data_IF_725062646824
#
_entry.id   IF_725062646824
#
_cell.length_a   1.000
_cell.length_b   1.000
_cell.length_c   1.000
_cell.angle_alpha   90.00
_cell.angle_beta   90.00
_cell.angle_gamma   90.00
#
_symmetry.space_group_name_H-M   'P 1'
#
loop_
_entity.id
_entity.type
_entity.pdbx_description
1 polymer ?
#
# COMPACT_ATOMS: atom_id res chain seq x y z
N UNK A 1 30.53 10.62 -14.04
CA UNK A 1 31.00 9.52 -14.23
C UNK A 1 30.84 8.91 -15.92
N UNK A 2 29.57 9.33 -16.55
CA UNK A 2 29.47 9.33 -18.25
C UNK A 2 30.61 10.30 -18.74
N UNK A 3 30.31 11.55 -18.54
CA UNK A 3 31.50 12.06 -19.35
C UNK A 3 33.24 11.88 -19.36
N UNK A 4 33.10 11.40 -17.65
CA UNK A 4 34.96 10.83 -17.87
C UNK A 4 35.34 9.59 -18.56
N UNK A 5 33.96 8.56 -18.82
CA UNK A 5 34.23 7.70 -19.61
C UNK A 5 34.23 7.75 -20.62
N UNK A 6 33.05 8.51 -21.53
CA UNK A 6 32.90 8.61 -22.45
C UNK A 6 34.08 10.05 -23.68
N UNK A 7 34.09 10.75 -22.48
CA UNK A 7 35.72 12.14 -23.42
C UNK A 7 36.85 11.61 -23.32
N UNK A 8 37.12 10.46 -22.38
CA UNK A 8 38.64 10.03 -22.55
C UNK A 8 39.07 9.50 -24.06
N UNK A 9 39.26 9.86 -24.94
CA UNK A 9 39.60 8.89 -26.05
C UNK A 9 40.96 7.98 -25.41
N UNK A 10 40.52 6.54 -25.65
CA UNK A 10 41.31 5.19 -26.15
C UNK A 10 41.52 4.99 -24.70
N UNK A 11 41.44 5.12 -23.63
CA UNK A 11 41.94 4.67 -22.39
C UNK A 11 40.93 3.92 -21.52
N UNK A 12 39.61 4.10 -22.02
CA UNK A 12 38.20 3.49 -21.25
C UNK A 12 37.37 2.79 -22.12
N UNK A 13 37.74 2.21 -23.27
CA UNK A 13 36.58 1.68 -24.10
C UNK A 13 35.98 0.85 -23.88
N UNK A 14 36.75 -0.57 -22.83
CA UNK A 14 35.18 -1.10 -22.56
C UNK A 14 34.45 -1.19 -21.20
N UNK A 15 35.22 0.47 -20.63
CA UNK A 15 33.97 0.97 -19.70
C UNK A 15 32.81 1.41 -20.33
N UNK A 16 32.80 2.20 -21.52
CA UNK A 16 31.91 2.39 -22.11
C UNK A 16 30.97 1.67 -22.95
N UNK A 17 31.05 0.20 -22.69
CA UNK A 17 29.81 -1.22 -23.10
C UNK A 17 29.51 -1.36 -21.52
N UNK A 18 30.20 -1.25 -20.82
CA UNK A 18 29.70 -1.68 -18.81
C UNK A 18 28.87 -0.77 -18.51
N UNK A 19 29.04 0.50 -18.78
CA UNK A 19 28.60 1.79 -18.01
C UNK A 19 27.34 2.19 -18.00
N UNK A 20 26.68 2.04 -19.17
CA UNK A 20 24.99 2.48 -19.29
C UNK A 20 24.86 1.13 -18.72
N UNK A 21 24.80 -0.53 -18.74
CA UNK A 21 24.00 -1.99 -18.02
C UNK A 21 24.63 -1.73 -16.35
N UNK A 22 25.57 -1.27 -16.29
CA UNK A 22 26.40 -0.91 -14.53
C UNK A 22 25.26 0.22 -13.90
N UNK A 23 25.02 1.37 -14.68
CA UNK A 23 24.24 1.96 -14.04
C UNK A 23 22.84 2.06 -14.13
N UNK A 24 21.67 1.23 -15.03
CA UNK A 24 20.76 0.34 -14.45
C UNK A 24 21.15 -0.68 -13.47
N UNK A 25 21.49 -1.76 -13.56
CA UNK A 25 22.22 -2.39 -12.41
C UNK A 25 21.95 -1.99 -11.07
N UNK A 26 22.09 -0.72 -11.03
CA UNK A 26 23.08 0.18 -9.46
C UNK A 26 21.57 0.56 -9.19
N UNK A 27 20.69 1.36 -9.98
CA UNK A 27 19.74 1.88 -10.19
C UNK A 27 18.66 1.07 -9.28
N UNK A 28 18.43 -0.01 -10.35
CA UNK A 28 17.12 -1.27 -10.20
C UNK A 28 17.66 -2.15 -9.55
N UNK A 29 18.50 -2.32 -9.32
CA UNK A 29 19.00 -3.66 -8.23
C UNK A 29 19.65 -3.55 -7.20
N UNK A 30 20.47 -2.75 -6.88
CA UNK A 30 21.57 -2.32 -6.05
C UNK A 30 20.97 -1.25 -4.99
N UNK A 31 20.47 -0.24 -5.03
CA UNK A 31 19.96 0.93 -4.55
C UNK A 31 18.82 0.40 -3.89
N UNK A 32 17.82 -0.24 -4.41
CA UNK A 32 16.54 -1.37 -3.57
C UNK A 32 17.08 -2.44 -2.66
N UNK A 33 17.95 -2.90 -2.94
CA UNK A 33 18.48 -4.07 -2.11
C UNK A 33 18.82 -3.18 -0.59
N UNK A 34 19.84 -1.98 -1.04
CA UNK A 34 20.57 -1.26 0.16
C UNK A 34 19.22 -0.74 1.09
N UNK A 35 18.22 -0.13 0.24
CA UNK A 35 17.03 0.63 0.90
C UNK A 35 16.23 -0.91 1.56
N UNK A 36 16.21 -1.65 0.90
CA UNK A 36 15.09 -2.94 2.07
C UNK A 36 16.50 -3.25 3.21
N UNK A 37 17.92 -3.32 2.94
CA UNK A 37 18.29 -4.04 3.85
C UNK A 37 18.74 -2.66 4.69
N UNK A 38 18.44 -1.16 4.92
CA UNK A 38 18.65 -0.70 5.60
C UNK A 38 17.20 -0.50 6.29
N UNK A 39 16.15 -0.47 5.71
CA UNK A 39 14.81 -0.14 6.92
C UNK A 39 14.61 -1.68 7.34
N UNK A 40 15.49 -2.69 7.13
CA UNK A 40 15.32 -4.23 8.17
C UNK A 40 15.73 -4.05 9.37
N UNK A 41 16.79 -2.93 9.63
CA UNK A 41 17.43 -1.93 11.39
C UNK A 41 16.59 -1.39 11.22
N UNK A 42 15.31 -0.87 10.40
CA UNK A 42 14.38 0.23 11.26
C UNK A 42 12.75 -0.39 11.79
N UNK A 43 12.54 0.64 12.89
CA UNK A 43 10.63 0.22 12.60
C UNK A 43 10.06 1.19 11.59
N UNK A 44 10.25 0.12 10.74
CA UNK A 44 9.36 0.85 9.75
C UNK A 44 7.95 0.01 9.32
N UNK A 45 6.76 0.01 10.11
CA UNK A 45 5.35 -0.27 10.27
C UNK A 45 4.62 0.53 9.85
N UNK A 46 3.17 -0.24 9.67
CA UNK A 46 1.91 0.75 10.18
C UNK A 46 1.68 1.75 11.07
N UNK A 47 1.86 2.78 10.94
CA UNK A 47 2.17 3.80 12.08
C UNK A 47 3.19 4.43 12.27
N UNK A 48 4.33 3.96 11.69
CA UNK A 48 6.05 4.41 11.92
C UNK A 48 6.42 4.90 10.23
N UNK A 49 6.04 5.31 9.71
CA UNK A 49 6.31 5.26 8.00
C UNK A 49 6.28 6.85 8.31
N UNK A 50 6.60 7.71 8.94
CA UNK A 50 6.95 9.24 8.56
C UNK A 50 8.59 9.92 9.29
N UNK A 51 8.42 10.73 8.94
CA UNK A 51 9.61 11.59 9.87
C UNK A 51 8.96 11.78 11.24
N UNK A 52 9.91 12.22 11.89
CA UNK A 52 9.55 12.51 13.46
C UNK A 52 8.54 13.88 13.29
N UNK A 53 9.17 14.84 12.69
CA UNK A 53 8.56 16.14 12.40
C UNK A 53 7.18 16.17 11.55
N UNK A 54 7.17 15.12 11.01
CA UNK A 54 5.91 15.13 9.80
C UNK A 54 5.05 13.84 11.15
N UNK A 55 5.35 13.50 12.08
CA UNK A 55 4.42 12.64 12.85
C UNK A 55 4.21 13.28 14.26
N UNK A 56 4.60 14.48 14.44
CA UNK A 56 3.84 15.51 15.12
C UNK A 56 2.90 16.35 14.43
N UNK A 57 3.09 16.56 13.54
CA UNK A 57 2.19 17.43 12.53
C UNK A 57 0.90 16.77 12.54
N UNK A 58 1.28 15.64 12.24
CA UNK A 58 0.27 14.75 11.42
C UNK A 58 -0.94 14.44 13.13
N UNK A 59 -0.18 14.20 14.20
CA UNK A 59 -0.40 14.37 15.65
C UNK A 59 -1.59 15.24 15.76
N UNK A 60 -0.82 16.46 15.77
CA UNK A 60 -1.53 17.79 16.11
C UNK A 60 -2.76 17.37 15.02
N UNK A 61 -3.11 17.45 13.86
CA UNK A 61 -3.63 17.60 12.67
C UNK A 61 -5.03 16.69 13.29
N UNK A 62 -4.50 15.09 13.72
CA UNK A 62 -5.86 14.20 13.56
C UNK A 62 -6.53 14.07 14.97
N UNK A 63 -5.74 14.93 16.24
CA UNK A 63 -5.92 14.42 17.82
C UNK A 63 -6.62 15.67 18.15
N UNK A 64 -7.78 16.04 17.12
CA UNK A 64 -8.94 17.26 17.50
C UNK A 64 -10.16 16.89 18.58
N UNK A 65 -10.18 17.47 19.35
CA UNK A 65 -10.87 17.52 20.63
C UNK A 65 -12.26 18.47 20.19
N UNK A 66 -13.76 17.52 19.71
CA UNK A 66 -14.73 18.71 19.70
C UNK A 66 -15.03 19.29 20.89
N UNK A 67 -15.18 20.59 20.38
CA UNK A 67 -15.87 21.42 21.55
C UNK A 67 -17.23 21.28 22.17
N UNK A 68 -17.95 21.81 23.03
CA UNK A 68 -19.52 21.81 23.60
C UNK A 68 -20.14 22.54 22.44
N UNK A 69 -19.37 23.81 21.51
CA UNK A 69 -20.24 24.49 20.80
C UNK A 69 -20.74 23.47 19.30
N UNK A 70 -22.27 23.82 19.23
CA UNK A 70 -23.06 22.92 18.06
C UNK A 70 -23.74 24.31 17.63
N UNK A 71 -23.57 24.16 16.11
CA UNK A 71 -24.37 25.40 15.44
C UNK A 71 -25.14 24.76 14.94
N UNK A 72 -26.17 25.25 14.40
CA UNK A 72 -26.87 25.01 13.47
C UNK A 72 -26.47 25.97 11.66
N UNK A 73 -26.52 25.11 10.80
CA UNK A 73 -25.52 25.75 10.03
C UNK A 73 -26.43 25.83 8.74
N UNK A 74 -26.30 26.91 8.40
CA UNK A 74 -26.68 27.49 6.47
C UNK A 74 -25.70 27.64 5.77
N UNK A 75 -25.49 26.54 4.75
CA UNK A 75 -24.03 27.12 3.82
C UNK A 75 -24.75 27.85 3.10
N UNK A 76 -23.98 29.04 2.46
CA UNK A 76 -24.20 29.78 1.88
C UNK A 76 -22.99 30.61 0.95
N UNK A 77 -23.49 31.04 -0.31
CA UNK A 77 -22.37 31.78 -1.64
C UNK A 77 -22.39 32.98 -1.05
N UNK A 78 -21.27 33.93 -0.81
CA UNK A 78 -21.68 35.13 -1.51
C UNK A 78 -21.30 35.61 -2.57
N UNK A 79 -21.24 37.25 -2.81
CA UNK A 79 -21.70 37.67 -4.35
C UNK A 79 -20.70 37.33 -5.42
N UNK A 80 -19.30 37.21 -4.84
CA UNK A 80 -18.20 36.34 -5.52
C UNK A 80 -18.05 34.67 -5.35
N UNK A 81 -19.45 34.29 -5.25
CA UNK A 81 -19.43 32.88 -5.10
C UNK A 81 -18.86 31.74 -4.54
N UNK A 82 -17.97 32.37 -3.11
CA UNK A 82 -17.28 31.59 -1.63
C UNK A 82 -18.38 31.15 -0.73
N UNK A 83 -17.81 30.30 -0.70
CA UNK A 83 -18.43 29.63 0.39
C UNK A 83 -18.41 30.62 1.36
N UNK A 84 -19.74 30.54 2.51
CA UNK A 84 -19.99 31.08 3.64
C UNK A 84 -21.03 30.51 4.69
N UNK A 85 -20.73 30.16 5.84
CA UNK A 85 -21.42 29.30 6.64
C UNK A 85 -22.29 30.59 7.72
N UNK A 86 -24.03 30.46 7.41
CA UNK A 86 -24.12 31.20 8.74
C UNK A 86 -24.73 30.32 9.58
N UNK A 87 -24.20 30.54 11.07
CA UNK A 87 -23.74 29.69 12.06
C UNK A 87 -24.55 30.22 13.30
N UNK A 88 -25.65 29.47 13.56
CA UNK A 88 -26.63 29.73 14.94
C UNK A 88 -26.24 28.43 15.91
N UNK A 89 -25.72 29.60 17.11
CA UNK A 89 -25.32 28.97 18.14
C UNK A 89 -26.52 27.80 19.01
N UNK A 90 -26.69 26.93 19.06
CA UNK A 90 -27.94 26.18 19.32
C UNK A 90 -28.42 26.54 21.05
N UNK A 91 -27.58 27.04 22.23
CA UNK A 91 -27.91 27.07 22.77
C UNK A 91 -28.22 28.75 23.59
N UNK A 92 -27.23 29.35 22.62
CA UNK A 92 -27.63 30.83 23.13
C UNK A 92 -28.44 31.63 21.97
N UNK A 93 -28.36 30.93 21.13
CA UNK A 93 -29.05 31.63 19.57
C UNK A 93 -28.57 32.68 18.89
N UNK A 94 -27.03 33.17 19.54
CA UNK A 94 -26.15 33.84 18.85
C UNK A 94 -25.93 33.37 17.35
N UNK A 95 -26.04 34.90 16.39
CA UNK A 95 -25.30 34.29 15.10
C UNK A 95 -23.89 34.24 14.40
N UNK A 96 -23.43 33.98 13.60
CA UNK A 96 -21.90 34.57 13.07
C UNK A 96 -22.20 33.93 11.27
N UNK A 97 -21.51 34.64 11.06
CA UNK A 97 -20.78 34.38 9.72
C UNK A 97 -19.55 33.20 9.60
N UNK A 98 -19.31 31.97 9.47
CA UNK A 98 -18.28 31.41 8.87
C UNK A 98 -17.80 31.98 8.07
N UNK A 99 -16.08 32.45 8.02
CA UNK A 99 -15.93 32.59 6.45
C UNK A 99 -14.43 32.08 6.71
N UNK A 100 -13.58 31.64 5.69
CA UNK A 100 -12.10 30.97 5.45
C UNK A 100 -11.35 32.03 6.59
N UNK A 101 -11.88 33.47 6.73
CA UNK A 101 -11.13 34.47 6.80
C UNK A 101 -11.32 34.54 8.45
N UNK A 102 -12.22 33.88 9.28
CA UNK A 102 -12.02 33.65 10.38
C UNK A 102 -13.98 33.75 10.61
N UNK A 103 -14.46 33.79 12.14
CA UNK A 103 -15.74 33.72 12.51
C UNK A 103 -16.24 35.29 13.00
N UNK A 104 -17.38 35.56 12.30
CA UNK A 104 -17.74 37.35 12.67
C UNK A 104 -19.14 37.11 13.26
N UNK A 105 -19.37 37.73 14.40
CA UNK A 105 -20.64 37.95 14.88
C UNK A 105 -21.47 38.57 14.47
N UNK A 106 -22.65 38.07 14.13
CA UNK A 106 -23.66 39.27 13.29
C UNK A 106 -25.00 39.39 14.30
N UNK A 107 -25.58 40.32 14.29
CA UNK A 107 -26.63 40.46 15.24
C UNK A 107 -27.65 39.50 14.53
N UNK A 108 -28.29 38.72 16.07
CA UNK A 108 -29.57 37.62 15.59
C UNK A 108 -30.80 38.11 14.97
N UNK A 109 -30.99 39.40 14.70
CA UNK A 109 -32.26 39.79 14.28
C UNK A 109 -31.95 40.22 12.35
N UNK A 110 -30.90 40.18 11.83
CA UNK A 110 -30.28 39.83 10.52
C UNK A 110 -30.51 38.77 9.90
N UNK A 111 -31.05 37.86 10.45
CA UNK A 111 -31.02 36.33 10.38
C UNK A 111 -32.68 35.85 10.41
N UNK A 112 -33.49 35.55 9.49
CA UNK A 112 -34.85 35.24 9.29
C UNK A 112 -34.97 33.82 9.67
N UNK A 113 -36.03 33.60 9.67
CA UNK A 113 -36.25 31.60 10.05
C UNK A 113 -37.45 31.35 9.50
N UNK A 114 -37.57 30.60 8.28
CA UNK A 114 -38.66 30.27 8.07
C UNK A 114 -39.42 29.38 8.63
N UNK A 115 -41.16 28.92 7.98
CA UNK A 115 -41.67 28.54 8.72
C UNK A 115 -41.34 27.01 9.01
N UNK A 116 -40.43 26.49 8.20
CA UNK A 116 -39.85 25.26 8.81
C UNK A 116 -38.53 25.21 9.46
N UNK A 117 -38.03 25.97 10.14
CA UNK A 117 -37.25 26.31 11.08
C UNK A 117 -35.82 26.42 10.57
N UNK A 118 -35.90 26.93 9.51
CA UNK A 118 -34.33 26.95 8.19
C UNK A 118 -34.12 28.49 8.49
N UNK A 119 -32.75 28.59 8.61
CA UNK A 119 -32.31 29.57 8.59
C UNK A 119 -31.65 30.21 7.40
N UNK A 120 -32.78 31.38 7.13
CA UNK A 120 -32.65 32.30 5.91
C UNK A 120 -30.98 33.40 5.85
N UNK A 121 -30.09 33.47 5.19
CA UNK A 121 -28.93 34.04 5.34
C UNK A 121 -29.51 35.36 4.93
N UNK A 122 -28.73 36.30 5.72
CA UNK A 122 -28.51 37.85 5.68
C UNK A 122 -28.37 38.07 4.03
N UNK A 123 -29.04 39.82 3.90
CA UNK A 123 -28.94 39.99 2.75
C UNK A 123 -27.46 40.15 2.33
N UNK A 124 -27.64 39.51 0.78
CA UNK A 124 -26.14 39.62 0.01
C UNK A 124 -25.48 38.27 0.35
N UNK A 125 -25.79 37.38 0.83
CA UNK A 125 -25.90 35.91 0.84
C UNK A 125 -27.17 34.88 0.15
N UNK A 126 -26.27 33.89 -0.59
CA UNK A 126 -27.48 32.56 -1.00
C UNK A 126 -27.33 31.56 -0.81
N UNK A 127 -28.06 31.04 -0.09
CA UNK A 127 -28.58 29.67 0.17
C UNK A 127 -28.03 28.72 -0.65
N UNK A 128 -27.29 27.35 -0.48
CA UNK A 128 -27.44 27.14 -1.17
C UNK A 128 -28.34 25.68 -0.75
N UNK A 129 -29.17 24.97 -1.70
CA UNK A 129 -30.76 24.48 -1.80
C UNK A 129 -30.24 23.15 -2.45
N UNK A 130 -30.93 22.13 -2.32
CA UNK A 130 -31.08 20.94 -3.67
C UNK A 130 -29.43 20.07 -4.01
N UNK A 131 -29.77 19.96 -5.12
CA UNK A 131 -28.68 19.48 -5.86
C UNK A 131 -27.31 20.18 -5.99
N UNK A 132 -27.41 21.46 -5.52
CA UNK A 132 -26.20 22.63 -5.30
C UNK A 132 -25.84 22.39 -3.69
N UNK A 133 -26.62 21.87 -2.64
CA UNK A 133 -26.10 21.57 -1.74
C UNK A 133 -25.40 20.24 -1.43
N UNK A 134 -25.89 19.27 -2.15
CA UNK A 134 -25.51 18.10 -1.82
C UNK A 134 -24.08 18.05 -3.14
N UNK A 135 -24.19 18.68 -3.95
CA UNK A 135 -22.98 18.40 -4.95
C UNK A 135 -21.92 19.52 -4.16
N UNK A 136 -22.23 19.85 -2.76
CA UNK A 136 -21.02 20.45 -2.39
C UNK A 136 -20.44 20.27 -0.98
N UNK A 137 -21.05 18.99 -0.78
CA UNK A 137 -20.72 17.90 0.29
C UNK A 137 -18.94 17.55 0.37
N UNK A 138 -18.20 17.78 -0.66
CA UNK A 138 -16.47 17.66 -0.54
C UNK A 138 -15.91 19.09 -0.26
N UNK A 139 -16.76 20.28 -0.64
CA UNK A 139 -16.35 21.79 0.29
C UNK A 139 -16.66 21.93 1.44
N UNK A 140 -17.86 21.29 1.63
CA UNK A 140 -18.59 21.59 3.30
C UNK A 140 -16.98 20.45 4.13
N UNK A 141 -17.15 19.77 3.91
CA UNK A 141 -16.34 18.91 4.72
C UNK A 141 -14.89 18.93 4.67
N UNK A 142 -13.98 19.64 3.67
CA UNK A 142 -12.82 20.48 3.70
C UNK A 142 -13.22 21.71 4.42
N UNK A 143 -14.02 21.98 4.72
CA UNK A 143 -14.65 23.96 4.91
C UNK A 143 -14.00 23.97 6.33
N UNK A 144 -12.78 24.70 6.92
CA UNK A 144 -12.57 25.07 8.15
C UNK A 144 -12.57 26.90 8.50
N UNK A 145 -13.64 27.41 9.27
CA UNK A 145 -13.07 28.64 9.97
C UNK A 145 -12.29 28.68 11.17
N UNK A 146 -11.55 29.37 10.72
CA UNK A 146 -10.70 29.41 12.52
C UNK A 146 -11.27 30.65 13.16
N UNK A 147 -10.76 30.29 14.40
CA UNK A 147 -11.18 30.83 16.03
C UNK A 147 -10.13 31.44 16.17
N UNK A 148 -10.41 32.99 16.49
CA UNK A 148 -9.65 33.60 17.33
C UNK A 148 -8.88 33.28 18.34
N UNK A 149 -9.58 32.07 19.05
CA UNK A 149 -8.65 31.82 20.41
C UNK A 149 -7.85 30.60 19.85
N UNK A 150 -7.95 30.08 19.37
CA UNK A 150 -7.27 28.81 18.55
C UNK A 150 -8.11 27.93 18.21
N UNK A 151 -8.33 27.07 17.58
CA UNK A 151 -9.26 25.95 16.97
C UNK A 151 -9.85 26.21 15.71
N UNK A 152 -10.76 25.70 15.11
CA UNK A 152 -11.56 25.76 14.24
C UNK A 152 -13.01 25.02 14.04
N UNK A 153 -14.00 26.03 13.49
CA UNK A 153 -15.15 25.48 13.62
C UNK A 153 -15.36 24.70 11.93
N UNK A 154 -15.38 22.75 12.56
CA UNK A 154 -15.74 22.10 11.07
C UNK A 154 -17.17 21.73 11.19
N UNK A 155 -17.68 21.37 9.58
CA UNK A 155 -18.79 20.73 9.27
C UNK A 155 -19.02 19.65 10.21
N UNK A 156 -20.71 19.16 9.85
CA UNK A 156 -20.98 17.75 10.11
C UNK A 156 -21.92 17.96 9.21
N UNK A 157 -22.43 16.92 8.16
CA UNK A 157 -23.01 17.02 7.28
C UNK A 157 -23.55 18.34 6.44
N UNK A 158 -24.59 18.31 6.25
CA UNK A 158 -24.67 19.63 5.47
C UNK A 158 -25.77 20.64 6.20
N UNK A 159 -26.40 20.64 7.46
CA UNK A 159 -26.61 20.85 8.61
C UNK A 159 -26.37 21.57 9.75
N UNK A 160 -25.33 20.86 10.18
CA UNK A 160 -24.31 20.79 11.37
C UNK A 160 -23.35 21.32 11.29
N UNK A 161 -22.52 22.34 12.42
CA UNK A 161 -21.41 22.35 12.33
C UNK A 161 -20.85 22.35 14.19
N UNK A 162 -19.59 22.01 14.08
CA UNK A 162 -18.82 22.37 15.80
C UNK A 162 -17.72 22.75 16.02
N UNK A 163 -17.45 23.60 16.96
CA UNK A 163 -16.53 24.01 17.23
C UNK A 163 -15.14 23.01 17.40
N UNK A 164 -14.07 22.59 17.42
CA UNK A 164 -13.21 21.89 17.52
C UNK A 164 -12.22 22.35 17.49
N UNK A 165 -11.12 21.85 19.04
CA UNK A 165 -9.61 22.75 19.32
C UNK A 165 -8.66 21.76 19.33
N UNK A 166 -7.37 22.06 19.12
CA UNK A 166 -6.47 21.11 19.34
C UNK A 166 -6.54 20.16 20.45
N UNK A 167 -6.58 18.26 19.96
CA UNK A 167 -6.77 17.75 21.18
C UNK A 167 -4.81 17.49 21.81
N UNK A 168 -4.06 17.82 20.76
CA UNK A 168 -2.64 17.91 21.45
C UNK A 168 -2.22 19.22 21.14
N UNK A 169 -1.13 19.77 22.06
CA UNK A 169 0.09 20.71 21.52
C UNK A 169 1.57 20.25 21.87
N UNK A 170 2.16 21.02 21.01
CA UNK A 170 3.73 20.28 21.02
C UNK A 170 4.45 21.46 21.87
N UNK A 171 5.09 21.03 22.38
CA UNK A 171 6.12 21.74 23.35
C UNK A 171 7.67 21.60 22.64
N UNK A 172 7.83 22.19 22.14
CA UNK A 172 9.42 22.00 21.30
C UNK A 172 10.58 22.23 22.27
N UNK A 173 10.40 22.89 23.48
CA UNK A 173 11.50 23.22 24.12
C UNK A 173 12.06 21.42 25.10
N UNK A 174 10.74 20.83 25.27
CA UNK A 174 10.92 19.61 26.13
C UNK A 174 11.03 18.32 24.77
N UNK A 175 10.50 18.63 23.86
CA UNK A 175 10.50 17.95 22.53
C UNK A 175 9.23 16.57 22.79
N UNK A 176 7.85 17.37 23.82
CA UNK A 176 6.79 16.27 24.37
C UNK A 176 5.39 16.76 23.66
N UNK A 177 4.20 16.14 23.17
CA UNK A 177 2.95 16.16 22.74
C UNK A 177 2.02 16.42 24.49
N UNK A 178 1.12 17.51 24.62
CA UNK A 178 0.31 17.18 25.36
C UNK A 178 -1.07 17.10 25.34
N UNK A 179 -2.00 16.33 26.00
CA UNK A 179 -3.18 16.31 25.97
C UNK A 179 -3.89 17.73 26.38
N UNK A 180 -4.50 18.18 25.32
CA UNK A 180 -5.28 19.41 26.31
C UNK A 180 -6.28 18.76 27.09
N UNK A 181 -6.67 18.09 27.11
CA UNK A 181 -8.37 17.85 28.10
C UNK A 181 -7.96 17.24 29.10
N UNK A 182 -6.76 16.29 29.05
CA UNK A 182 -6.22 15.96 30.55
C UNK A 182 -5.09 16.11 30.69
N UNK A 183 -3.97 16.79 30.30
CA UNK A 183 -2.84 17.42 30.25
C UNK A 183 -1.68 16.29 30.76
N UNK A 184 -2.20 14.95 29.78
CA UNK A 184 -1.13 14.03 29.45
C UNK A 184 0.20 14.46 28.73
N UNK A 185 1.03 14.13 29.31
CA UNK A 185 1.94 14.40 28.19
C UNK A 185 2.55 13.29 27.61
N UNK A 186 3.11 13.16 26.37
CA UNK A 186 3.47 12.30 25.41
C UNK A 186 5.14 12.44 25.05
N UNK A 187 6.07 11.77 25.49
CA UNK A 187 7.22 11.61 25.11
C UNK A 187 7.64 11.03 24.11
N UNK A 188 9.05 10.79 23.47
CA UNK A 188 9.73 9.90 22.41
C UNK A 188 10.11 8.58 23.66
N UNK A 189 9.70 8.20 23.70
CA UNK A 189 10.49 6.58 23.61
C UNK A 189 11.59 6.05 23.26
N UNK A 190 12.51 6.67 22.21
CA UNK A 190 13.73 6.30 21.60
C UNK A 190 13.23 5.54 20.30
N UNK A 191 12.43 4.88 20.24
CA UNK A 191 11.85 3.79 19.76
C UNK A 191 10.71 4.13 18.43
N UNK A 192 10.69 5.61 18.36
CA UNK A 192 10.02 5.80 16.64
C UNK A 192 8.71 6.11 17.52
N UNK A 193 8.15 6.61 18.57
CA UNK A 193 6.47 6.80 19.01
C UNK A 193 6.78 7.63 20.55
N UNK A 194 5.66 8.54 20.21
CA UNK A 194 5.18 9.20 21.45
C UNK A 194 4.54 8.48 22.60
N UNK A 195 4.77 8.38 23.96
CA UNK A 195 4.65 7.31 24.34
C UNK A 195 3.98 8.26 26.12
N UNK A 196 2.90 8.41 26.78
CA UNK A 196 2.82 8.44 28.20
C UNK A 196 3.16 7.50 28.93
N UNK A 197 3.42 8.17 30.57
CA UNK A 197 3.77 7.77 31.63
C UNK A 197 3.52 6.46 31.74
N UNK A 198 2.40 6.03 31.84
CA UNK A 198 1.65 5.08 31.87
C UNK A 198 1.99 4.31 30.68
N UNK A 199 2.36 4.33 29.71
CA UNK A 199 2.31 3.41 28.77
C UNK A 199 1.55 3.47 27.27
N UNK A 200 0.79 4.59 27.36
CA UNK A 200 0.01 4.67 26.09
C UNK A 200 0.69 5.14 24.96
N UNK A 201 0.94 4.66 23.75
CA UNK A 201 1.71 4.95 22.81
C UNK A 201 0.75 5.78 21.66
N UNK A 202 0.86 6.68 21.39
CA UNK A 202 0.13 7.62 20.27
C UNK A 202 0.28 7.00 19.13
N UNK A 203 -0.41 7.04 18.49
CA UNK A 203 -0.79 6.18 16.75
C UNK A 203 -0.18 6.03 15.60
N UNK A 204 0.60 7.16 15.82
CA UNK A 204 0.94 8.03 14.53
C UNK A 204 2.70 8.37 15.26
N UNK A 205 3.26 7.34 14.81
CA UNK A 205 5.05 7.24 15.08
C UNK A 205 5.81 7.30 13.78
N UNK A 206 7.13 7.69 13.91
CA UNK A 206 7.78 7.61 12.91
C UNK A 206 9.04 6.66 12.71
N UNK A 207 9.72 6.50 11.44
CA UNK A 207 11.27 5.78 11.28
C UNK A 207 11.76 5.68 12.59
N UNK A 208 12.42 4.95 13.49
CA UNK A 208 13.45 4.72 14.35
C UNK A 208 14.40 3.25 13.99
N UNK A 209 15.55 3.85 14.50
CA UNK A 209 16.62 2.93 14.05
C UNK A 209 16.62 1.85 15.54
N UNK A 210 16.24 0.39 15.65
CA UNK A 210 16.39 -0.28 16.46
C UNK A 210 17.28 -1.25 16.03
N UNK A 211 18.41 -1.21 15.43
CA UNK A 211 19.23 -1.98 15.25
C UNK A 211 18.84 -3.21 14.98
N UNK A 212 19.29 -4.32 15.49
CA UNK A 212 19.07 -5.71 15.12
C UNK A 212 17.61 -6.69 15.45
N UNK A 213 16.83 -5.76 16.09
CA UNK A 213 15.69 -6.19 16.85
C UNK A 213 14.21 -7.44 15.75
N UNK A 214 14.08 -6.58 14.70
CA UNK A 214 13.89 -7.14 13.59
C UNK A 214 14.18 -8.79 13.33
N UNK A 215 15.75 -9.18 13.21
CA UNK A 215 16.28 -10.06 13.25
C UNK A 215 15.94 -10.84 14.35
N UNK A 216 16.49 -10.77 15.85
CA UNK A 216 16.32 -11.56 16.71
C UNK A 216 15.38 -12.44 17.08
N UNK A 217 14.11 -10.94 16.65
CA UNK A 217 12.39 -11.22 16.62
C UNK A 217 12.23 -12.83 15.90
N UNK A 218 12.93 -13.31 14.90
CA UNK A 218 12.52 -14.17 14.47
C UNK A 218 12.87 -15.39 15.01
N UNK A 219 14.28 -15.26 15.56
CA UNK A 219 14.81 -16.31 16.56
C UNK A 219 14.07 -16.27 17.61
N UNK A 220 13.78 -15.70 18.77
CA UNK A 220 13.49 -15.28 19.71
C UNK A 220 11.82 -15.29 20.01
N UNK A 221 11.00 -14.93 19.07
CA UNK A 221 9.61 -14.86 19.24
C UNK A 221 9.05 -15.96 18.98
N UNK A 222 8.47 -17.11 19.72
CA UNK A 222 7.76 -18.26 19.19
C UNK A 222 7.03 -18.06 18.06
N UNK A 223 5.90 -17.13 18.39
CA UNK A 223 4.90 -16.97 17.63
C UNK A 223 5.23 -16.54 15.82
N UNK A 224 6.55 -16.19 15.53
CA UNK A 224 6.90 -15.71 14.34
C UNK A 224 7.72 -16.87 13.88
N UNK A 225 8.69 -17.71 14.69
CA UNK A 225 9.71 -18.79 14.20
C UNK A 225 8.88 -19.52 13.92
N UNK A 226 8.24 -20.16 14.69
CA UNK A 226 7.20 -21.49 14.15
C UNK A 226 6.79 -21.21 12.44
N UNK A 227 5.73 -20.49 12.76
CA UNK A 227 5.63 -20.25 10.83
C UNK A 227 6.08 -20.31 10.05
N UNK A 228 7.25 -19.12 10.13
CA UNK A 228 8.69 -18.98 9.21
C UNK A 228 9.31 -20.21 8.87
N UNK A 229 9.59 -21.75 10.14
CA UNK A 229 10.34 -22.19 9.94
C UNK A 229 9.48 -23.40 8.91
N UNK A 230 8.39 -23.10 9.16
CA UNK A 230 7.20 -24.03 8.21
C UNK A 230 7.40 -23.80 7.10
N UNK A 231 7.24 -22.26 6.54
CA UNK A 231 7.00 -21.73 5.25
C UNK A 231 8.78 -21.85 4.74
N UNK A 232 9.54 -21.49 5.44
CA UNK A 232 10.96 -22.13 5.30
C UNK A 232 11.09 -23.32 4.14
N UNK A 233 11.28 -23.97 5.07
CA UNK A 233 11.08 -25.99 4.49
C UNK A 233 9.92 -25.61 3.59
N UNK A 234 8.95 -25.77 3.41
CA UNK A 234 7.89 -25.93 2.34
C UNK A 234 8.68 -25.01 0.86
N UNK A 235 9.32 -23.73 1.44
CA UNK A 235 9.79 -23.04 0.39
C UNK A 235 10.87 -23.88 -0.21
N UNK A 236 12.16 -24.58 -0.07
CA UNK A 236 12.96 -25.29 0.08
C UNK A 236 12.33 -26.42 -0.87
N UNK A 237 11.31 -27.21 -0.52
CA UNK A 237 10.64 -28.33 -0.94
C UNK A 237 10.12 -28.09 -2.37
N UNK A 238 9.00 -26.93 -2.29
CA UNK A 238 8.63 -26.66 -3.25
C UNK A 238 9.79 -26.26 -4.70
N UNK A 239 10.72 -25.48 -4.28
CA UNK A 239 11.68 -24.73 -5.40
C UNK A 239 12.14 -26.05 -5.60
N UNK A 240 13.09 -26.59 -4.73
CA UNK A 240 13.63 -28.06 -5.46
C UNK A 240 12.67 -28.95 -6.13
N UNK A 241 11.69 -29.73 -5.74
CA UNK A 241 10.37 -30.08 -6.68
C UNK A 241 10.51 -30.09 -7.85
N UNK A 242 10.03 -28.33 -7.78
CA UNK A 242 9.38 -27.71 -9.29
C UNK A 242 10.50 -27.72 -10.21
N UNK A 243 11.76 -27.61 -9.93
CA UNK A 243 12.74 -27.56 -10.87
C UNK A 243 13.26 -28.80 -11.08
N UNK A 244 13.76 -29.80 -10.05
CA UNK A 244 13.84 -30.90 -10.49
C UNK A 244 13.29 -31.17 -11.67
N UNK A 245 11.76 -31.66 -11.39
CA UNK A 245 10.70 -32.19 -11.88
C UNK A 245 10.66 -31.81 -13.46
N UNK A 246 10.47 -30.05 -13.96
CA UNK A 246 10.62 -29.64 -14.54
C UNK A 246 11.59 -29.87 -15.59
N UNK A 247 12.76 -30.11 -14.92
CA UNK A 247 13.98 -29.95 -15.38
C UNK A 247 14.13 -31.52 -16.01
N UNK A 248 13.55 -32.47 -15.58
CA UNK A 248 13.69 -33.85 -15.48
C UNK A 248 12.80 -33.84 -17.60
N UNK A 249 11.75 -33.49 -17.00
CA UNK A 249 10.68 -33.45 -18.25
C UNK A 249 11.20 -32.26 -19.58
N UNK A 250 11.17 -31.66 -19.38
CA UNK A 250 11.94 -31.11 -20.15
C UNK A 250 12.94 -31.27 -20.60
N UNK A 251 14.47 -32.08 -20.10
CA UNK A 251 15.37 -32.54 -20.47
C UNK A 251 15.22 -33.75 -21.46
N UNK A 252 13.74 -34.76 -20.89
CA UNK A 252 12.99 -35.71 -21.72
C UNK A 252 12.39 -35.27 -23.30
N UNK A 253 12.17 -34.58 -23.02
CA UNK A 253 11.02 -33.28 -24.11
C UNK A 253 12.52 -33.19 -24.64
N UNK A 254 13.35 -32.60 -25.03
CA UNK A 254 14.45 -32.08 -25.52
C UNK A 254 15.10 -33.19 -26.29
N UNK A 255 15.42 -34.38 -25.52
CA UNK A 255 16.20 -35.25 -26.38
C UNK A 255 15.22 -36.79 -27.01
N UNK A 256 13.92 -36.01 -27.07
CA UNK A 256 12.68 -36.78 -27.57
C UNK A 256 13.27 -36.07 -29.21
N UNK A 257 12.58 -34.96 -29.18
CA UNK A 257 12.56 -33.91 -29.75
C UNK A 257 13.36 -33.69 -30.85
N UNK A 258 15.14 -33.96 -30.27
CA UNK A 258 16.12 -33.91 -31.35
C UNK A 258 16.35 -34.85 -31.70
N UNK A 259 15.88 -36.30 -31.79
CA UNK A 259 15.58 -37.33 -32.55
C UNK A 259 15.62 -37.31 -34.11
N UNK A 260 16.52 -37.57 -35.31
CA UNK A 260 16.52 -37.16 -36.21
C UNK A 260 15.05 -37.69 -36.88
N UNK A 261 14.89 -38.72 -36.30
CA UNK A 261 13.26 -39.31 -37.62
C UNK A 261 12.15 -38.93 -36.87
N UNK A 262 11.99 -37.98 -35.66
CA UNK A 262 10.76 -37.58 -35.49
C UNK A 262 9.88 -36.74 -36.21
N UNK A 263 9.07 -36.82 -36.62
CA UNK A 263 7.98 -36.15 -37.42
C UNK A 263 7.14 -35.05 -36.66
N UNK A 264 7.13 -33.80 -37.60
CA UNK A 264 6.24 -32.84 -36.88
C UNK A 264 6.96 -31.81 -36.01
N UNK A 265 8.28 -32.45 -35.82
CA UNK A 265 9.11 -32.09 -34.68
C UNK A 265 8.67 -29.77 -34.59
N UNK A 266 8.77 -29.46 -35.55
CA UNK A 266 8.47 -27.85 -35.03
C UNK A 266 6.71 -27.83 -34.29
N UNK A 267 5.81 -28.41 -35.13
CA UNK A 267 4.29 -28.48 -34.68
C UNK A 267 4.57 -28.45 -32.92
N UNK A 268 4.96 -29.99 -32.69
CA UNK A 268 5.46 -30.01 -31.17
C UNK A 268 5.97 -29.05 -30.59
N UNK A 269 7.19 -28.84 -30.92
CA UNK A 269 7.55 -27.57 -30.15
C UNK A 269 7.09 -26.45 -29.98
N UNK A 270 6.27 -25.81 -30.60
CA UNK A 270 5.21 -24.54 -31.09
C UNK A 270 4.42 -24.95 -30.02
N UNK A 271 3.76 -26.16 -29.64
CA UNK A 271 2.43 -26.27 -28.71
C UNK A 271 3.07 -26.38 -27.50
N UNK A 272 4.37 -27.02 -27.74
CA UNK A 272 4.84 -27.25 -25.87
C UNK A 272 6.01 -25.97 -25.22
N UNK A 273 5.41 -24.90 -26.47
CA UNK A 273 5.94 -23.65 -25.21
C UNK A 273 4.94 -22.69 -24.86
N UNK A 274 3.64 -22.81 -25.62
CA UNK A 274 2.28 -22.34 -25.44
C UNK A 274 2.42 -22.05 -23.35
N UNK A 275 2.52 -22.70 -22.86
CA UNK A 275 2.38 -22.72 -20.96
C UNK A 275 2.82 -21.20 -21.01
N UNK A 276 4.26 -21.44 -21.64
CA UNK A 276 5.40 -19.94 -21.24
C UNK A 276 5.11 -18.93 -21.93
N UNK A 277 4.82 -18.94 -23.02
CA UNK A 277 4.33 -17.85 -23.95
C UNK A 277 2.80 -17.06 -23.02
N UNK A 278 1.90 -17.85 -22.81
CA UNK A 278 0.74 -17.46 -21.51
C UNK A 278 1.17 -16.54 -20.67
N UNK A 279 0.93 -15.11 -20.14
CA UNK A 279 1.25 -14.74 -18.93
C UNK A 279 0.86 -15.65 -17.66
N UNK A 280 1.76 -15.71 -17.06
CA UNK A 280 1.87 -16.92 -15.86
C UNK A 280 0.57 -16.48 -14.70
N UNK A 281 0.24 -15.00 -14.77
CA UNK A 281 -0.82 -14.85 -13.50
C UNK A 281 -2.20 -15.43 -14.33
N UNK A 282 -2.22 -15.38 -15.38
CA UNK A 282 -3.79 -15.63 -16.19
C UNK A 282 -4.04 -17.31 -16.13
N UNK A 283 -2.69 -17.78 -16.35
CA UNK A 283 -2.76 -19.21 -16.15
C UNK A 283 -3.03 -19.58 -14.70
N UNK A 284 -2.01 -19.00 -13.71
CA UNK A 284 -2.78 -19.13 -12.19
C UNK A 284 -4.36 -19.07 -11.88
N UNK A 285 -4.84 -18.24 -12.36
CA UNK A 285 -6.69 -18.49 -12.06
C UNK A 285 -7.25 -19.10 -13.25
N UNK A 286 -7.15 -19.40 -14.53
CA UNK A 286 -7.16 -20.61 -14.91
C UNK A 286 -7.18 -22.20 -14.19
N UNK A 287 -6.28 -22.33 -13.86
CA UNK A 287 -5.70 -23.15 -12.73
C UNK A 287 -6.48 -23.26 -11.75
N UNK A 288 -6.80 -22.27 -10.63
CA UNK A 288 -7.55 -22.23 -10.02
C UNK A 288 -8.86 -22.46 -9.80
N UNK A 289 -9.41 -22.39 -10.81
CA UNK A 289 -11.28 -22.65 -11.82
C UNK A 289 -10.68 -23.94 -11.54
N UNK A 290 -9.93 -24.40 -12.42
CA UNK A 290 -10.09 -26.06 -12.73
C UNK A 290 -10.05 -26.88 -11.62
N UNK A 291 -9.40 -26.70 -10.66
CA UNK A 291 -8.84 -27.19 -9.64
C UNK A 291 -9.51 -26.80 -8.23
N UNK A 292 -10.47 -26.25 -8.56
CA UNK A 292 -11.64 -26.14 -7.53
C UNK A 292 -12.30 -27.42 -7.19
N UNK A 293 -12.46 -27.53 -5.21
CA UNK A 293 -13.23 -29.14 -4.82
C UNK A 293 -14.00 -29.34 -4.97
N UNK A 294 -14.83 -28.39 -5.60
CA UNK A 294 -16.28 -28.53 -5.40
C UNK A 294 -16.85 -28.23 -7.39
N UNK A 295 -16.70 -27.34 -8.01
CA UNK A 295 -17.19 -27.45 -9.27
C UNK A 295 -16.03 -27.43 -10.17
N UNK A 296 -14.60 -27.44 -10.21
CA UNK A 296 -13.93 -27.53 -11.21
C UNK A 296 -13.84 -28.76 -11.82
N UNK A 297 -13.01 -28.39 -13.17
CA UNK A 297 -13.62 -29.15 -14.01
C UNK A 297 -12.88 -30.68 -13.74
N UNK A 298 -11.41 -30.66 -13.33
CA UNK A 298 -10.50 -31.44 -12.74
C UNK A 298 -11.32 -32.59 -12.41
N UNK A 299 -11.82 -32.56 -10.95
CA UNK A 299 -12.51 -33.30 -10.43
C UNK A 299 -13.64 -34.04 -10.69
N UNK A 300 -14.90 -33.23 -11.99
CA UNK A 300 -15.56 -33.89 -12.64
C UNK A 300 -15.39 -34.86 -13.34
N UNK A 301 -14.08 -34.64 -13.68
CA UNK A 301 -13.38 -35.83 -15.10
C UNK A 301 -12.53 -36.99 -14.10
N UNK A 302 -12.46 -36.58 -13.07
CA UNK A 302 -12.03 -38.02 -12.21
C UNK A 302 -13.17 -38.77 -11.63
N UNK A 303 -12.67 -39.88 -11.25
CA UNK A 303 -13.54 -40.96 -11.01
C UNK A 303 -13.63 -40.68 -9.22
N UNK A 304 -12.81 -39.85 -8.55
CA UNK A 304 -12.99 -39.43 -7.39
C UNK A 304 -12.65 -38.11 -7.06
N UNK A 305 -13.30 -37.34 -5.81
CA UNK A 305 -13.07 -35.87 -5.41
C UNK A 305 -11.85 -35.89 -5.05
N UNK A 306 -11.14 -34.76 -5.14
CA UNK A 306 -9.75 -34.75 -4.68
C UNK A 306 -9.82 -33.48 -4.43
N UNK A 307 -9.24 -33.04 -3.16
CA UNK A 307 -9.20 -31.74 -2.49
C UNK A 307 -8.42 -31.11 -2.41
N UNK A 308 -8.27 -30.58 -4.60
CA UNK A 308 -7.03 -29.85 -4.39
C UNK A 308 -6.67 -28.52 -4.01
N UNK A 309 -6.95 -27.69 -3.56
CA UNK A 309 -6.62 -26.19 -3.00
C UNK A 309 -7.32 -26.15 -1.56
N UNK A 310 -8.05 -27.09 -0.96
CA UNK A 310 -8.21 -27.14 0.51
C UNK A 310 -7.89 -27.97 1.82
N UNK A 311 -7.06 -29.21 1.17
CA UNK A 311 -6.14 -29.73 1.73
C UNK A 311 -5.08 -29.64 1.61
N UNK A 312 -4.04 -29.25 2.91
CA UNK A 312 -2.61 -29.14 2.48
C UNK A 312 -1.43 -29.81 2.08
N UNK A 313 -1.78 -30.73 1.67
CA UNK A 313 -1.28 -31.56 0.85
C UNK A 313 -1.58 -32.07 -0.69
N UNK A 314 -2.76 -32.04 -1.04
CA UNK A 314 -3.12 -31.73 -2.20
C UNK A 314 -2.86 -30.27 -2.83
N UNK A 315 -3.18 -28.85 -1.64
CA UNK A 315 -2.57 -27.61 -2.37
C UNK A 315 -1.28 -27.91 -2.76
N UNK A 316 -0.23 -28.28 -1.72
CA UNK A 316 1.07 -28.39 -2.28
C UNK A 316 1.40 -29.07 -3.80
N UNK A 317 0.63 -30.51 -3.69
CA UNK A 317 0.51 -31.26 -4.96
C UNK A 317 0.39 -29.85 -5.91
N UNK A 318 -0.85 -29.56 -5.96
CA UNK A 318 -1.14 -28.77 -7.06
C UNK A 318 -0.62 -27.72 -7.43
N UNK A 319 0.16 -27.21 -6.38
CA UNK A 319 0.71 -25.73 -6.77
C UNK A 319 2.48 -26.44 -7.21
N UNK A 320 2.87 -27.55 -7.05
CA UNK A 320 3.56 -28.18 -7.76
C UNK A 320 3.56 -28.52 -9.44
N UNK A 321 2.25 -29.22 -9.18
CA UNK A 321 1.69 -29.67 -10.69
C UNK A 321 1.84 -28.35 -11.43
N UNK A 322 1.14 -27.12 -11.47
CA UNK A 322 0.91 -26.44 -12.21
C UNK A 322 2.51 -25.62 -12.40
N UNK A 323 2.94 -25.15 -11.04
CA UNK A 323 4.68 -24.65 -11.73
C UNK A 323 5.41 -25.28 -12.75
N UNK A 324 5.02 -26.77 -12.32
CA UNK A 324 5.81 -27.98 -13.12
C UNK A 324 5.66 -27.62 -14.73
N UNK A 325 3.84 -27.21 -15.55
CA UNK A 325 3.14 -27.32 -16.43
C UNK A 325 3.86 -25.83 -16.96
N UNK A 326 3.75 -24.70 -16.01
CA UNK A 326 4.54 -23.47 -16.33
C UNK A 326 6.02 -23.69 -16.68
N UNK A 327 6.76 -24.06 -16.06
CA UNK A 327 8.49 -23.60 -16.04
C UNK A 327 8.95 -24.96 -16.87
N UNK A 328 8.24 -26.20 -17.50
CA UNK A 328 8.57 -27.19 -17.87
C UNK A 328 9.21 -26.69 -20.17
N UNK A 329 8.66 -25.82 -20.35
CA UNK A 329 8.98 -25.12 -21.57
C UNK A 329 10.11 -24.44 -21.28
N UNK A 330 10.46 -23.58 -20.64
CA UNK A 330 11.81 -23.11 -19.99
C UNK A 330 13.06 -24.22 -19.84
N UNK A 331 12.72 -25.03 -19.35
CA UNK A 331 14.07 -26.12 -19.13
C UNK A 331 13.89 -27.14 -20.69
N UNK A 332 12.83 -27.13 -21.32
CA UNK A 332 12.87 -27.32 -22.60
C UNK A 332 13.26 -26.49 -23.43
N UNK A 333 13.48 -25.58 -23.78
CA UNK A 333 14.19 -24.36 -24.76
C UNK A 333 15.85 -24.12 -24.24
N UNK A 334 16.03 -24.49 -22.90
CA UNK A 334 17.69 -24.51 -22.10
C UNK A 334 18.14 -25.73 -22.61
N UNK A 335 17.43 -26.72 -22.38
CA UNK A 335 17.74 -27.62 -22.72
C UNK A 335 18.10 -28.29 -24.44
N UNK A 336 17.41 -28.07 -25.18
CA UNK A 336 17.41 -27.61 -26.64
C UNK A 336 18.56 -26.73 -26.83
N UNK A 337 18.78 -25.83 -26.60
CA UNK A 337 20.04 -24.89 -26.74
C UNK A 337 21.28 -25.44 -26.33
N UNK A 338 21.40 -26.22 -25.39
CA UNK A 338 22.54 -27.34 -24.45
C UNK A 338 22.69 -28.59 -25.23
N UNK A 339 21.42 -29.23 -26.05
CA UNK A 339 22.08 -30.27 -27.19
C UNK A 339 22.59 -30.07 -28.17
N UNK A 340 22.37 -28.55 -28.87
CA UNK A 340 22.92 -28.31 -29.86
C UNK A 340 24.49 -27.73 -30.06
N UNK A 341 24.99 -27.43 -28.60
CA UNK A 341 26.27 -27.07 -28.25
C UNK A 341 27.61 -28.10 -28.09
N UNK A 342 26.74 -29.62 -28.23
CA UNK A 342 27.43 -30.79 -28.21
C UNK A 342 28.04 -30.87 -29.52
N UNK A 343 29.31 -31.10 -29.79
CA UNK A 343 30.04 -31.19 -31.10
C UNK A 343 29.24 -32.82 -31.71
N UNK A 344 28.91 -33.06 -32.74
CA UNK A 344 28.32 -34.43 -33.54
C UNK A 344 29.50 -35.51 -33.02
N UNK A 345 30.80 -34.87 -33.28
CA UNK A 345 31.85 -36.17 -33.05
C UNK A 345 32.06 -36.92 -31.45
N UNK A 346 31.46 -36.60 -31.01
CA UNK A 346 31.32 -36.82 -29.37
C UNK A 346 30.11 -37.98 -29.49
N UNK A 347 28.94 -37.64 -30.34
CA UNK A 347 27.43 -38.26 -30.21
C UNK A 347 28.03 -39.98 -30.91
N UNK A 348 28.79 -39.70 -32.05
CA UNK A 348 29.11 -40.66 -32.97
C UNK A 348 30.10 -41.76 -32.55
N UNK A 349 31.53 -41.04 -31.78
CA UNK A 349 32.25 -41.94 -30.77
C UNK A 349 31.67 -42.77 -29.75
#
# INVERSE_FOLDING_TARGET
>A
IFDFVYLRPNKLLPAKFILPGSVLLIAYLIVPIFFTINTAFQKYSTGHVLSKEEAITTNLEQNVVQGEKFFLMTPSRDESGALVLVLVDDTTGQTYLGRASGLEEIDPASVEVDEFGDVIPPAGLTALVGDELFGADAELAAFEVPLTGGGVIKTEGISGAYDSAPGLEYDSARDVLIATDTGVEYADNGRGSFVSADGDELVVGWREYIGFENFTAVITNPLVRAPFLRAFVWTIVFAASTVLISFAIGLFLAKLLDKPKFRFKRLYRSLLIVPYAVPGFLSLLVFKGLLNDDYGLINKLLPFDVPWLFDPWWARASVILVSVWLTTPYFLLVCMGALQAIPGELVEA
#
